data_IF_612811143771
#
_entry.id   IF_612811143771
#
_cell.length_a   1.000
_cell.length_b   1.000
_cell.length_c   1.000
_cell.angle_alpha   90.00
_cell.angle_beta   90.00
_cell.angle_gamma   90.00
#
_symmetry.space_group_name_H-M   'P 1'
#
loop_
_entity.id
_entity.type
_entity.pdbx_description
1 polymer ?
#
# COMPACT_ATOMS: atom_id res chain seq x y z
N UNK A 1 23.23 -4.05 -15.70
CA UNK A 1 22.76 -2.26 -14.75
C UNK A 1 21.29 -2.29 -15.04
N UNK A 2 21.36 -1.80 -14.37
CA UNK A 2 19.53 -1.59 -13.23
C UNK A 2 18.91 -0.61 -14.40
N UNK A 3 17.68 -0.81 -15.50
CA UNK A 3 16.89 -0.08 -15.47
C UNK A 3 15.28 0.03 -15.18
N UNK A 4 14.96 -0.84 -14.25
CA UNK A 4 13.56 -0.78 -13.77
C UNK A 4 13.07 -0.11 -12.64
N UNK A 5 13.36 0.39 -11.74
CA UNK A 5 13.59 1.12 -10.53
C UNK A 5 12.65 3.01 -11.26
N UNK A 6 13.34 3.29 -12.21
CA UNK A 6 12.64 4.68 -12.72
C UNK A 6 11.39 4.89 -12.95
N UNK A 7 10.60 3.69 -13.26
CA UNK A 7 9.57 3.78 -13.97
C UNK A 7 8.55 3.80 -12.77
N UNK A 8 8.44 2.55 -11.50
CA UNK A 8 6.97 2.73 -10.94
C UNK A 8 7.34 3.78 -9.68
N UNK A 9 8.13 4.38 -9.49
CA UNK A 9 8.15 5.58 -8.73
C UNK A 9 7.99 6.82 -9.01
N UNK A 10 7.99 6.94 -10.26
CA UNK A 10 7.58 8.16 -11.26
C UNK A 10 5.90 7.97 -11.40
N UNK A 11 5.52 6.66 -12.29
CA UNK A 11 4.29 6.68 -12.35
C UNK A 11 3.46 6.84 -10.83
N UNK A 12 3.74 6.12 -9.63
CA UNK A 12 2.38 6.54 -9.12
C UNK A 12 2.82 7.53 -8.42
N UNK A 13 3.67 9.03 -8.21
CA UNK A 13 3.84 9.92 -7.58
C UNK A 13 3.12 10.94 -8.95
N UNK A 14 2.64 10.46 -9.54
CA UNK A 14 1.54 11.26 -11.11
C UNK A 14 0.00 10.37 -10.43
N UNK A 15 -0.51 9.61 -9.90
CA UNK A 15 -1.50 9.25 -9.74
C UNK A 15 -2.80 10.17 -8.55
N UNK A 16 -3.72 10.46 -9.61
CA UNK A 16 -4.43 10.95 -8.64
C UNK A 16 -5.75 10.46 -8.58
N UNK A 17 -6.47 10.63 -7.61
CA UNK A 17 -8.17 9.91 -7.34
C UNK A 17 -9.04 11.26 -7.83
N UNK A 18 -9.86 10.42 -8.95
CA UNK A 18 -10.64 11.28 -9.46
C UNK A 18 -12.30 11.36 -8.82
N UNK A 19 -12.94 12.24 -7.77
CA UNK A 19 -13.96 12.17 -7.95
C UNK A 19 -15.10 12.95 -8.01
N UNK A 20 -16.26 12.58 -8.13
CA UNK A 20 -17.68 13.10 -8.31
C UNK A 20 -18.29 13.83 -7.17
N UNK A 21 -18.22 15.01 -7.62
CA UNK A 21 -18.94 16.15 -6.40
C UNK A 21 -20.15 16.65 -6.89
N UNK A 22 -21.32 17.04 -6.19
CA UNK A 22 -21.55 17.59 -6.37
C UNK A 22 -21.46 19.41 -7.29
N UNK A 23 -20.15 19.72 -7.11
CA UNK A 23 -19.44 20.99 -7.74
C UNK A 23 -18.94 20.93 -8.88
N UNK A 24 -18.88 19.26 -9.40
CA UNK A 24 -18.50 18.76 -10.51
C UNK A 24 -17.26 17.62 -10.21
N UNK A 25 -16.19 17.47 -11.13
CA UNK A 25 -15.36 16.50 -11.13
C UNK A 25 -13.86 17.04 -10.19
N UNK A 26 -13.41 16.61 -9.12
CA UNK A 26 -12.54 16.97 -8.34
C UNK A 26 -11.29 15.70 -8.64
N UNK A 27 -10.15 16.24 -8.88
CA UNK A 27 -9.03 15.55 -9.02
C UNK A 27 -8.25 16.02 -7.51
N UNK A 28 -7.99 15.17 -6.87
CA UNK A 28 -7.29 14.45 -5.43
C UNK A 28 -5.82 13.96 -5.48
N UNK A 29 -4.70 14.84 -5.43
CA UNK A 29 -3.56 14.18 -5.48
C UNK A 29 -3.33 13.06 -4.14
N UNK A 30 -2.65 12.03 -4.62
CA UNK A 30 -2.12 11.06 -3.42
C UNK A 30 -1.79 12.23 -1.81
N UNK A 31 -2.26 11.75 -0.72
CA UNK A 31 -2.02 12.86 0.16
C UNK A 31 -0.84 11.75 0.94
N UNK A 32 0.05 12.39 2.04
CA UNK A 32 0.91 12.01 2.61
C UNK A 32 1.07 10.37 3.50
N UNK A 33 1.11 9.46 4.00
CA UNK A 33 0.99 8.52 4.97
C UNK A 33 0.46 8.95 5.96
N UNK A 34 1.59 9.99 6.73
CA UNK A 34 0.46 10.56 7.89
C UNK A 34 -0.53 10.95 8.02
N UNK A 35 -0.90 11.78 6.76
CA UNK A 35 -2.41 12.12 6.73
C UNK A 35 -3.53 11.46 6.23
N UNK A 36 -3.40 9.94 5.33
CA UNK A 36 -4.08 8.74 5.16
C UNK A 36 -3.98 8.34 6.49
N UNK A 37 -2.52 7.84 7.44
CA UNK A 37 -3.55 7.02 8.77
C UNK A 37 -4.07 7.85 9.40
N UNK A 38 -3.83 9.61 9.90
CA UNK A 38 -4.89 10.06 10.26
C UNK A 38 -6.60 9.57 10.16
N UNK A 39 -6.66 9.61 8.75
CA UNK A 39 -7.94 9.54 8.06
C UNK A 39 -8.27 8.14 8.44
N UNK A 40 -7.84 6.99 8.07
CA UNK A 40 -7.88 5.22 8.72
C UNK A 40 -8.43 5.57 9.97
N UNK A 41 -7.54 5.99 10.96
CA UNK A 41 -7.32 5.84 12.08
C UNK A 41 -8.87 6.71 13.34
N UNK A 42 -10.23 7.19 12.35
CA UNK A 42 -11.31 7.33 12.40
C UNK A 42 -11.01 8.66 13.59
N UNK A 43 -9.97 9.79 14.03
CA UNK A 43 -10.25 10.71 14.87
C UNK A 43 -11.77 11.23 14.35
N UNK A 44 -11.82 11.55 15.83
CA UNK A 44 -13.21 12.74 15.71
C UNK A 44 -13.22 14.15 15.03
N UNK A 45 -12.59 13.87 13.90
CA UNK A 45 -12.32 15.29 12.83
C UNK A 45 -11.69 14.85 11.72
N UNK A 46 -12.31 13.38 11.27
CA UNK A 46 -11.51 13.27 9.75
C UNK A 46 -11.76 13.89 8.51
N UNK A 47 -13.27 13.98 8.98
CA UNK A 47 -13.89 14.96 8.05
C UNK A 47 -13.15 16.18 7.52
N UNK A 48 -13.08 17.19 9.16
CA UNK A 48 -12.10 18.59 8.69
C UNK A 48 -10.97 18.24 8.25
N UNK A 49 -10.41 17.31 8.46
CA UNK A 49 -8.88 16.96 8.28
C UNK A 49 -8.70 16.65 6.56
N UNK A 50 -10.07 16.01 6.08
CA UNK A 50 -10.29 15.60 4.59
C UNK A 50 -10.57 17.04 4.24
N UNK A 51 -11.30 17.86 4.78
CA UNK A 51 -11.64 18.90 4.27
C UNK A 51 -10.49 19.94 3.65
N UNK A 52 -9.10 19.75 4.51
CA UNK A 52 -7.93 20.93 4.81
C UNK A 52 -6.87 19.80 3.62
N UNK A 53 -7.31 18.81 3.46
CA UNK A 53 -6.24 18.23 2.87
C UNK A 53 -7.09 17.79 1.04
N UNK A 54 -7.98 18.43 0.70
CA UNK A 54 -8.92 19.11 -0.42
C UNK A 54 -8.01 20.32 -0.99
N UNK A 55 -8.28 20.94 0.23
CA UNK A 55 -7.25 22.61 -0.71
C UNK A 55 -6.28 21.92 -1.05
N UNK A 56 -5.29 20.86 0.33
CA UNK A 56 -3.71 21.05 -0.29
C UNK A 56 -3.59 20.49 -1.61
N UNK A 57 -4.53 19.27 -1.84
CA UNK A 57 -4.16 18.14 -2.86
C UNK A 57 -5.07 18.16 -4.37
N UNK A 58 -5.88 18.97 -3.81
CA UNK A 58 -7.30 19.52 -5.42
C UNK A 58 -6.62 20.90 -5.66
N UNK A 59 -6.32 20.92 -6.79
CA UNK A 59 -6.31 22.38 -7.52
C UNK A 59 -8.20 23.43 -7.58
N UNK A 60 -9.02 22.29 -7.19
CA UNK A 60 -10.60 22.72 -7.97
C UNK A 60 -11.55 22.76 -6.96
N UNK A 61 -11.01 21.95 -5.25
CA UNK A 61 -12.25 21.96 -4.61
C UNK A 61 -12.74 23.35 -3.93
N UNK A 62 -13.96 23.16 -3.47
CA UNK A 62 -14.43 24.41 -3.38
C UNK A 62 -14.68 24.44 -1.42
N UNK A 63 -14.45 25.66 -1.02
CA UNK A 63 -13.95 25.99 0.14
C UNK A 63 -14.94 26.04 1.38
N UNK A 64 -16.63 25.51 0.87
CA UNK A 64 -17.18 25.46 1.99
C UNK A 64 -17.86 24.24 1.33
N UNK A 65 -17.58 23.31 1.34
CA UNK A 65 -18.37 22.08 0.80
C UNK A 65 -18.94 21.26 2.64
N UNK A 66 -20.40 20.99 2.27
CA UNK A 66 -20.82 20.10 3.00
C UNK A 66 -20.60 18.89 3.77
N UNK A 67 -20.36 18.91 5.25
CA UNK A 67 -19.73 17.34 6.06
C UNK A 67 -20.27 16.08 5.21
N UNK A 68 -21.47 16.12 4.87
CA UNK A 68 -21.92 14.78 4.52
C UNK A 68 -21.69 14.76 3.19
N UNK A 69 -20.91 15.89 2.20
CA UNK A 69 -20.36 15.56 0.49
C UNK A 69 -18.39 14.99 1.35
N UNK A 70 -17.95 15.86 1.76
CA UNK A 70 -16.95 15.53 2.76
C UNK A 70 -16.67 14.15 2.78
N UNK A 71 -17.67 13.69 3.61
CA UNK A 71 -17.48 12.13 4.27
C UNK A 71 -17.57 11.16 2.90
N UNK A 72 -18.34 11.31 2.17
CA UNK A 72 -18.31 10.86 1.19
C UNK A 72 -17.47 10.69 0.52
N UNK A 73 -17.31 11.94 -0.14
CA UNK A 73 -15.98 12.61 -1.01
C UNK A 73 -14.36 11.23 -0.23
N UNK A 74 -14.35 11.47 1.24
CA UNK A 74 -13.23 10.79 1.74
C UNK A 74 -13.15 9.32 1.49
N UNK A 75 -15.00 8.66 1.48
CA UNK A 75 -15.06 7.13 1.17
C UNK A 75 -14.67 6.82 0.29
N UNK A 76 -14.95 7.58 -1.37
CA UNK A 76 -14.20 7.15 -2.99
C UNK A 76 -13.09 7.25 -2.62
N UNK A 77 -12.30 8.26 -1.87
CA UNK A 77 -10.78 8.78 -2.01
C UNK A 77 -10.43 7.51 -1.39
N UNK A 78 -10.81 7.09 -0.18
CA UNK A 78 -9.95 5.78 0.43
C UNK A 78 -10.24 4.23 -0.12
N UNK A 79 -11.73 4.30 -0.63
CA UNK A 79 -11.63 2.92 -1.66
C UNK A 79 -10.84 3.27 -3.03
N UNK A 80 -10.89 4.39 -3.27
CA UNK A 80 -9.68 4.93 -4.87
C UNK A 80 -8.71 4.52 -4.47
N UNK A 81 -7.93 4.55 -3.43
CA UNK A 81 -6.48 4.51 -2.70
C UNK A 81 -6.28 2.84 -2.78
N UNK A 82 -7.37 2.24 -2.18
CA UNK A 82 -7.36 0.52 -1.99
C UNK A 82 -7.50 0.11 -3.21
N UNK A 83 -8.54 0.67 -4.27
CA UNK A 83 -8.86 -0.24 -5.33
C UNK A 83 -6.75 -0.14 -6.30
N UNK A 84 -6.26 0.70 -6.30
CA UNK A 84 -4.99 1.32 -7.23
C UNK A 84 -4.13 0.11 -6.26
N UNK A 85 -3.95 -0.07 -5.20
CA UNK A 85 -3.31 -0.92 -4.17
C UNK A 85 -3.90 -2.34 -4.64
N UNK A 86 -4.75 -2.81 -4.69
CA UNK A 86 -5.60 -4.27 -5.10
C UNK A 86 -4.73 -4.26 -6.78
N UNK A 87 -5.08 -3.23 -7.59
CA UNK A 87 -4.89 -3.65 -9.20
C UNK A 87 -2.97 -3.35 -9.43
N UNK A 88 -2.29 -2.83 -8.50
CA UNK A 88 -1.23 -2.96 -8.84
C UNK A 88 -0.70 -3.69 -7.33
N UNK A 89 -1.23 -4.66 -6.93
CA UNK A 89 -0.97 -5.58 -6.00
C UNK A 89 0.83 -6.10 -5.53
N UNK A 90 0.61 -6.66 -6.97
CA UNK A 90 2.64 -7.03 -6.88
C UNK A 90 3.53 -5.73 -6.74
N UNK A 91 3.17 -5.05 -6.46
CA UNK A 91 4.11 -3.35 -6.73
C UNK A 91 3.96 -3.40 -5.12
N UNK A 92 2.92 -2.77 -4.79
CA UNK A 92 2.23 -2.05 -3.40
C UNK A 92 1.44 -2.89 -2.33
N UNK A 93 1.62 -4.43 -2.26
CA UNK A 93 1.37 -4.88 -1.50
C UNK A 93 2.94 -5.72 -1.02
N UNK A 94 2.57 -5.47 0.51
CA UNK A 94 3.78 -6.30 1.33
C UNK A 94 3.41 -7.86 1.19
N UNK A 95 4.51 -8.62 0.45
CA UNK A 95 4.78 -10.15 -0.11
C UNK A 95 4.28 -10.68 1.47
N UNK A 96 2.84 -11.58 1.32
CA UNK A 96 2.43 -12.41 2.60
C UNK A 96 2.37 -13.86 1.79
N UNK A 97 2.30 -14.79 2.77
CA UNK A 97 2.40 -16.48 2.43
C UNK A 97 2.47 -16.81 3.82
N UNK A 98 1.31 -18.18 3.48
CA UNK A 98 1.21 -18.73 4.44
C UNK A 98 2.20 -20.42 4.76
N UNK A 99 2.95 -19.85 3.55
CA UNK A 99 4.33 -20.72 3.73
C UNK A 99 5.35 -20.47 5.10
N UNK A 100 5.77 -20.87 5.93
CA UNK A 100 6.56 -20.49 6.85
C UNK A 100 7.89 -20.40 6.60
N UNK A 101 8.77 -19.27 7.13
CA UNK A 101 10.17 -19.07 7.09
C UNK A 101 10.18 -20.09 8.06
N UNK A 102 10.96 -20.87 8.04
CA UNK A 102 11.50 -22.26 8.95
C UNK A 102 12.58 -21.44 9.87
N UNK A 103 13.10 -20.24 9.40
CA UNK A 103 13.95 -19.61 10.86
C UNK A 103 12.82 -19.04 11.05
N UNK A 104 11.51 -18.11 11.32
CA UNK A 104 11.08 -16.81 11.56
C UNK A 104 10.78 -17.05 13.20
N UNK A 105 11.64 -16.29 13.76
CA UNK A 105 11.35 -15.76 15.11
C UNK A 105 10.37 -16.29 16.00
N UNK A 106 10.06 -16.60 17.04
CA UNK A 106 8.63 -16.56 17.51
C UNK A 106 7.73 -15.27 17.57
N UNK A 107 6.61 -15.12 17.40
CA UNK A 107 6.36 -13.98 17.41
C UNK A 107 6.50 -13.02 18.34
N UNK A 108 7.06 -12.00 18.54
CA UNK A 108 7.27 -10.85 18.95
C UNK A 108 6.11 -10.19 20.32
N UNK A 109 5.68 -10.82 21.84
CA UNK A 109 4.77 -9.99 22.16
C UNK A 109 5.01 -8.51 22.17
N UNK A 110 5.54 -8.24 22.20
CA UNK A 110 6.25 -6.43 22.11
C UNK A 110 6.56 -6.23 21.58
N UNK A 111 6.11 -5.93 19.74
CA UNK A 111 6.75 -5.50 18.37
C UNK A 111 6.80 -3.95 18.92
N UNK A 112 7.96 -3.30 17.86
CA UNK A 112 8.67 -2.93 17.36
C UNK A 112 7.65 -1.73 16.60
N UNK A 113 6.67 -0.95 16.52
CA UNK A 113 5.30 -0.01 15.96
C UNK A 113 6.09 0.67 15.16
N UNK A 114 7.32 1.17 14.95
CA UNK A 114 7.53 1.77 13.87
C UNK A 114 8.47 1.02 12.83
N UNK A 115 8.34 -0.15 12.80
CA UNK A 115 9.19 -1.43 12.08
C UNK A 115 9.30 -0.90 10.65
N UNK A 116 7.78 -1.20 9.97
CA UNK A 116 7.77 -0.25 8.71
C UNK A 116 8.65 0.79 8.66
N UNK A 117 8.69 1.97 9.14
CA UNK A 117 8.89 3.24 8.57
C UNK A 117 10.71 3.10 9.30
N UNK A 118 11.21 2.09 9.98
CA UNK A 118 12.76 1.80 10.14
C UNK A 118 12.95 1.10 8.54
N UNK A 119 12.12 0.62 8.34
CA UNK A 119 12.57 -0.63 6.93
C UNK A 119 12.45 0.63 5.54
N UNK A 120 11.44 1.17 5.58
CA UNK A 120 11.44 2.33 4.25
C UNK A 120 12.52 2.95 4.51
N UNK A 121 13.08 3.66 5.86
CA UNK A 121 13.94 4.75 5.90
C UNK A 121 15.29 3.92 5.54
N UNK A 122 15.88 2.79 5.91
CA UNK A 122 17.14 1.79 5.76
C UNK A 122 17.03 1.64 3.75
N UNK A 123 16.16 1.17 3.40
CA UNK A 123 15.73 1.08 2.01
C UNK A 123 16.04 2.64 1.37
N UNK A 124 15.79 3.67 1.58
CA UNK A 124 15.66 4.63 0.94
C UNK A 124 16.56 5.83 0.54
N UNK A 125 17.08 5.59 2.01
CA UNK A 125 18.10 6.39 2.78
C UNK A 125 17.52 7.70 3.28
N UNK A 126 16.14 7.85 3.71
CA UNK A 126 15.35 9.21 4.04
C UNK A 126 15.46 8.62 6.00
N UNK A 127 15.69 9.82 6.55
CA UNK A 127 15.07 9.82 7.96
C UNK A 127 13.54 9.00 8.34
N UNK A 128 13.66 8.79 9.58
CA UNK A 128 11.85 8.49 9.73
C UNK A 128 10.91 9.26 9.42
N UNK A 129 11.68 10.55 10.24
CA UNK A 129 10.59 11.80 9.94
C UNK A 129 9.94 11.97 8.64
N UNK A 130 11.09 11.60 7.77
CA UNK A 130 10.76 12.13 6.31
C UNK A 130 9.70 10.88 5.31
N UNK A 131 9.88 9.93 6.23
CA UNK A 131 9.17 8.64 5.46
C UNK A 131 7.83 8.82 6.23
N UNK A 132 7.03 9.58 6.90
CA UNK A 132 5.74 10.19 6.94
C UNK A 132 5.51 10.99 6.54
N UNK A 133 6.08 11.94 5.51
CA UNK A 133 5.81 12.88 4.76
C UNK A 133 5.71 12.55 3.24
N UNK A 134 6.03 10.96 3.02
CA UNK A 134 6.08 10.40 1.72
C UNK A 134 4.17 10.39 1.31
N UNK A 135 4.11 10.59 -0.43
CA UNK A 135 3.19 10.32 -0.81
C UNK A 135 3.02 8.72 -0.31
N UNK A 136 1.65 8.32 -0.13
CA UNK A 136 1.44 6.79 0.71
C UNK A 136 1.25 6.04 -0.59
N UNK A 137 1.40 5.82 -1.93
CA UNK A 137 1.92 4.69 -2.50
C UNK A 137 3.49 4.63 -2.61
N UNK A 138 3.93 6.26 -2.75
CA UNK A 138 5.39 5.87 -2.46
C UNK A 138 5.71 5.09 -1.28
N UNK A 139 5.50 5.59 0.16
CA UNK A 139 5.12 5.04 0.95
C UNK A 139 5.13 3.20 1.11
N UNK A 140 4.28 2.63 0.41
CA UNK A 140 4.09 1.37 0.26
C UNK A 140 4.67 0.64 -0.95
N UNK A 141 4.89 1.63 -2.18
CA UNK A 141 6.25 0.75 -2.69
C UNK A 141 7.35 0.75 -2.53
N UNK A 142 7.79 1.77 -1.75
CA UNK A 142 9.05 1.44 -0.86
C UNK A 142 9.08 0.32 0.16
N UNK A 143 8.07 0.29 1.26
CA UNK A 143 7.88 -0.73 1.91
C UNK A 143 7.82 -2.10 1.48
N UNK A 144 7.00 -2.45 0.32
CA UNK A 144 6.73 -3.64 -0.01
C UNK A 144 8.23 -4.15 -1.14
N UNK A 145 8.99 -2.93 -1.38
CA UNK A 145 10.50 -3.25 -1.90
C UNK A 145 11.39 -3.28 -1.14
N UNK A 146 11.10 -2.98 0.09
CA UNK A 146 12.10 -2.71 1.21
C UNK A 146 12.08 -4.50 1.97
N UNK A 147 11.21 -4.81 1.65
CA UNK A 147 10.57 -6.43 2.44
C UNK A 147 10.94 -7.46 1.52
N UNK A 148 10.43 -7.16 -0.19
CA UNK A 148 11.26 -8.36 -1.29
C UNK A 148 12.49 -8.17 -1.35
N UNK A 149 12.97 -6.90 -1.20
CA UNK A 149 15.01 -6.57 -1.27
C UNK A 149 15.56 -7.23 -0.18
N UNK A 150 14.97 -7.42 0.95
CA UNK A 150 15.82 -8.15 2.48
C UNK A 150 15.57 -9.62 2.26
N UNK A 151 14.10 -10.19 2.12
CA UNK A 151 14.15 -11.57 1.42
C UNK A 151 14.59 -12.16 0.65
N UNK A 152 14.69 -11.78 -0.85
CA UNK A 152 15.40 -12.17 -1.65
C UNK A 152 16.83 -12.00 -1.46
N UNK A 153 17.44 -11.49 -0.56
CA UNK A 153 18.90 -12.06 -0.27
C UNK A 153 19.47 -13.21 0.16
N UNK A 154 18.21 -14.18 0.45
CA UNK A 154 18.58 -15.90 0.77
C UNK A 154 17.71 -16.51 -0.49
N UNK A 155 18.42 -17.48 -0.16
CA UNK A 155 17.35 -18.69 -0.87
C UNK A 155 15.66 -19.03 -0.42
N UNK A 156 15.88 -18.89 0.98
CA UNK A 156 14.30 -19.15 1.48
C UNK A 156 13.59 -18.20 1.45
N UNK A 157 13.90 -16.90 1.59
CA UNK A 157 13.40 -15.41 1.41
C UNK A 157 12.84 -15.76 -0.35
N UNK A 158 14.16 -16.53 -1.24
CA UNK A 158 12.94 -16.37 -2.54
C UNK A 158 12.01 -17.58 -2.74
N UNK A 159 12.16 -18.25 -1.74
CA UNK A 159 11.39 -19.34 -1.90
C UNK A 159 9.98 -19.05 -1.42
N UNK A 160 9.85 -18.26 -0.34
CA UNK A 160 9.07 -17.12 0.47
C UNK A 160 8.45 -16.63 -0.57
N UNK A 161 9.18 -15.73 -1.07
CA UNK A 161 8.18 -14.67 -2.25
C UNK A 161 7.66 -15.72 -3.14
N UNK A 162 8.23 -16.34 -3.94
CA UNK A 162 7.86 -17.49 -5.13
C UNK A 162 6.35 -17.91 -4.58
N UNK A 163 6.47 -18.17 -3.42
CA UNK A 163 5.11 -18.98 -2.66
C UNK A 163 3.78 -17.84 -2.41
N UNK A 164 4.24 -16.65 -2.29
CA UNK A 164 3.46 -15.26 -1.66
C UNK A 164 2.64 -15.25 -3.23
N UNK A 165 3.72 -14.91 -3.74
CA UNK A 165 3.24 -14.73 -5.30
C UNK A 165 2.01 -15.41 -5.89
N UNK A 166 2.46 -16.42 -5.32
CA UNK A 166 1.33 -17.79 -6.32
C UNK A 166 0.07 -17.13 -5.60
N UNK A 167 -0.38 -17.61 -3.98
CA UNK A 167 -1.14 -17.09 -3.10
C UNK A 167 -2.30 -16.32 -3.44
N UNK A 168 -1.11 -14.52 -3.21
CA UNK A 168 -1.93 -13.67 -4.11
C UNK A 168 -2.41 -13.20 -5.27
N UNK A 169 -1.95 -13.49 -5.97
CA UNK A 169 -1.64 -13.83 -7.72
C UNK A 169 -2.49 -14.60 -8.33
N UNK A 170 -2.14 -16.12 -7.81
CA UNK A 170 -2.80 -17.30 -8.64
C UNK A 170 -3.95 -16.92 -9.20
N UNK A 171 -4.91 -17.62 -10.13
CA UNK A 171 -6.32 -17.57 -10.66
C UNK A 171 -7.00 -18.41 -9.37
N UNK A 172 -7.76 -18.24 -8.74
CA UNK A 172 -8.72 -19.58 -8.19
C UNK A 172 -9.09 -20.35 -8.85
N UNK A 173 -7.93 -21.72 -9.46
CA UNK A 173 -8.82 -23.08 -9.79
C UNK A 173 -9.69 -23.60 -9.27
N UNK A 174 -11.00 -23.23 -9.25
CA UNK A 174 -12.13 -23.86 -8.77
C UNK A 174 -12.35 -25.30 -9.41
N UNK A 175 -11.40 -26.26 -10.56
CA UNK A 175 -11.41 -27.43 -11.17
C UNK A 175 -10.29 -28.26 -9.75
N UNK A 176 -9.59 -27.43 -9.87
CA UNK A 176 -8.29 -28.19 -8.90
C UNK A 176 -8.65 -28.35 -7.56
N UNK A 177 -9.53 -27.21 -7.04
CA UNK A 177 -10.11 -27.11 -5.58
C UNK A 177 -11.04 -28.39 -5.27
N UNK A 178 -12.14 -28.87 -6.02
CA UNK A 178 -13.19 -29.65 -6.13
C UNK A 178 -12.33 -30.58 -6.45
N UNK A 179 -11.59 -31.47 -6.82
CA UNK A 179 -10.52 -32.38 -7.66
C UNK A 179 -10.02 -32.99 -6.04
N UNK A 180 -9.80 -32.23 -5.46
CA UNK A 180 -9.10 -32.62 -3.63
C UNK A 180 -7.44 -32.97 -3.97
N UNK A 181 -6.86 -31.60 -4.83
CA UNK A 181 -5.83 -31.88 -5.18
C UNK A 181 -4.53 -30.90 -5.50
N UNK A 182 -4.13 -30.03 -4.72
CA UNK A 182 -3.27 -29.46 -4.69
C UNK A 182 -1.79 -30.39 -3.98
N UNK A 183 -1.21 -31.27 -4.11
CA UNK A 183 0.34 -31.82 -4.15
C UNK A 183 1.04 -31.05 -4.37
N UNK A 184 1.52 -29.73 -3.94
CA UNK A 184 2.40 -29.34 -3.65
C UNK A 184 3.37 -29.99 -3.71
N UNK A 185 4.10 -29.97 -5.38
CA UNK A 185 5.47 -31.07 -5.51
C UNK A 185 6.30 -29.94 -5.44
N UNK A 186 7.42 -29.54 -4.16
CA UNK A 186 8.22 -28.72 -4.55
C UNK A 186 9.67 -29.69 -5.48
N UNK A 187 10.41 -29.77 -6.42
CA UNK A 187 11.20 -29.92 -7.25
C UNK A 187 12.28 -29.11 -6.29
N UNK A 188 13.63 -30.51 -5.86
CA UNK A 188 14.27 -30.03 -5.45
C UNK A 188 15.33 -30.12 -6.47
#
# INVERSE_FOLDING_TARGET
MSKKLTGAAAYFSQLDITAVSLCGKIRIKICTKNELDMLMNGELQSTAIFGEMLKKYSGNAPDNMPEAELSRLMGVYIDGITKIIEDWGEYLKVPESSFPLENSLPECSFPASTLPEKLVAEYTGLSILRVGDLDYLLYRLYLADAVKYNLGRTEKGIDYLNAAHLEMFSEYDRSAFLSGGAKITVKR
#
